data_IF_754250188231
#
_entry.id   IF_754250188231
#
_cell.length_a   1.000
_cell.length_b   1.000
_cell.length_c   1.000
_cell.angle_alpha   90.00
_cell.angle_beta   90.00
_cell.angle_gamma   90.00
#
_symmetry.space_group_name_H-M   'P 1'
#
loop_
_entity.id
_entity.type
_entity.pdbx_description
1 polymer ?
#
# COMPACT_ATOMS: atom_id res chain seq x y z
N UNK A 1 6.88 -18.57 -9.13
CA UNK A 1 6.50 -18.71 -7.85
C UNK A 1 5.75 -20.30 -7.86
N UNK A 2 6.42 -21.19 -6.86
CA UNK A 2 5.98 -22.36 -6.86
C UNK A 2 4.29 -23.06 -6.06
N UNK A 3 3.81 -23.44 -6.92
CA UNK A 3 2.53 -24.05 -5.99
C UNK A 3 2.24 -24.14 -4.45
N UNK A 4 3.68 -24.87 -4.06
CA UNK A 4 3.81 -24.79 -3.05
C UNK A 4 3.65 -23.52 -1.99
N UNK A 5 4.48 -22.19 -2.77
CA UNK A 5 4.82 -21.14 -2.33
C UNK A 5 3.19 -20.55 -1.79
N UNK A 6 2.39 -20.75 -2.65
CA UNK A 6 1.44 -20.02 -2.76
C UNK A 6 0.62 -20.71 -1.27
N UNK A 7 0.23 -21.81 -1.56
CA UNK A 7 -0.21 -22.90 -0.02
C UNK A 7 0.24 -22.35 1.15
N UNK A 8 1.34 -21.93 1.71
CA UNK A 8 2.22 -21.73 2.36
C UNK A 8 2.02 -20.03 2.85
N UNK A 9 1.34 -19.38 1.91
CA UNK A 9 1.00 -17.84 1.50
C UNK A 9 -0.21 -18.15 2.51
N UNK A 10 -1.04 -18.82 1.90
CA UNK A 10 -2.78 -19.17 2.12
C UNK A 10 -2.32 -19.34 3.55
N UNK A 11 -1.95 -20.47 4.19
CA UNK A 11 -2.03 -21.26 5.16
C UNK A 11 -1.25 -20.14 6.49
N UNK A 12 -0.60 -18.89 6.06
CA UNK A 12 0.08 -18.14 7.01
C UNK A 12 -1.48 -16.81 7.68
N UNK A 13 -2.33 -17.04 6.88
CA UNK A 13 -3.49 -16.06 6.82
C UNK A 13 -4.72 -17.16 7.65
N UNK A 14 -4.83 -18.15 7.36
CA UNK A 14 -5.67 -19.08 7.55
C UNK A 14 -5.48 -19.74 9.05
N UNK A 15 -4.42 -20.13 9.58
CA UNK A 15 -4.06 -19.92 10.85
C UNK A 15 -4.14 -18.78 11.72
N UNK A 16 -3.89 -17.39 11.58
CA UNK A 16 -3.80 -16.40 12.30
C UNK A 16 -5.23 -16.22 12.84
N UNK A 17 -5.48 -15.74 14.26
CA UNK A 17 -6.26 -15.03 14.61
C UNK A 17 -7.08 -14.28 14.28
N UNK A 18 -6.39 -13.21 13.76
CA UNK A 18 -5.88 -11.72 13.59
C UNK A 18 -5.32 -11.23 12.62
N UNK A 19 -5.59 -10.75 11.69
CA UNK A 19 -4.50 -10.28 10.44
C UNK A 19 -4.37 -8.44 10.78
N UNK A 20 -3.37 -7.95 10.91
CA UNK A 20 -2.92 -6.50 10.74
C UNK A 20 -2.18 -6.70 9.60
N UNK A 21 -2.69 -5.28 8.91
CA UNK A 21 -1.61 -4.96 7.06
C UNK A 21 -1.27 -3.67 7.61
N UNK A 22 0.43 -3.08 7.27
CA UNK A 22 0.87 -2.24 7.33
C UNK A 22 1.98 -1.70 6.45
N UNK A 23 2.06 -0.94 5.81
CA UNK A 23 2.80 0.03 5.32
C UNK A 23 4.38 0.56 5.59
N UNK A 24 4.89 1.13 4.89
CA UNK A 24 6.05 2.92 5.20
C UNK A 24 4.65 4.17 5.86
N UNK A 25 5.31 4.45 6.77
CA UNK A 25 4.90 6.04 7.38
C UNK A 25 4.40 6.47 5.82
N UNK A 26 4.18 7.82 5.98
CA UNK A 26 3.68 8.54 4.90
C UNK A 26 3.01 7.68 3.97
N UNK A 27 2.06 6.51 4.13
CA UNK A 27 1.83 5.34 2.44
C UNK A 27 1.17 6.30 1.77
N UNK A 28 1.69 5.68 0.92
CA UNK A 28 1.23 6.21 -0.58
C UNK A 28 0.20 5.19 -1.27
N UNK A 29 -0.07 5.71 -2.44
CA UNK A 29 -0.82 4.35 -3.12
C UNK A 29 -0.65 3.20 -3.39
N UNK A 30 0.74 3.34 -3.55
CA UNK A 30 1.22 1.78 -3.47
C UNK A 30 0.65 0.77 -2.09
N UNK A 31 1.67 1.43 -1.00
CA UNK A 31 1.17 0.88 0.34
C UNK A 31 0.01 0.78 0.81
N UNK A 32 -1.18 1.96 0.52
CA UNK A 32 -2.61 1.68 0.88
C UNK A 32 -3.22 0.49 0.08
N UNK A 33 -2.81 0.49 -1.13
CA UNK A 33 -3.45 -0.61 -2.70
C UNK A 33 -3.30 -1.84 -2.03
N UNK A 34 -1.82 -2.11 -1.78
CA UNK A 34 -1.31 -3.54 -1.14
C UNK A 34 -2.27 -3.59 -0.11
N UNK A 35 -2.33 -2.75 0.78
CA UNK A 35 -2.40 -3.17 1.99
C UNK A 35 -4.05 -3.64 2.04
N UNK A 36 -4.70 -3.19 1.36
CA UNK A 36 -6.27 -3.28 0.60
C UNK A 36 -6.80 -4.76 -0.05
N UNK A 37 -5.37 -5.11 -0.70
CA UNK A 37 -5.76 -6.42 -0.98
C UNK A 37 -5.41 -7.51 -0.39
N UNK A 38 -4.60 -7.35 0.61
CA UNK A 38 -4.28 -8.21 1.48
C UNK A 38 -5.78 -7.97 2.49
N UNK A 39 -5.85 -7.22 2.77
CA UNK A 39 -7.18 -7.19 3.56
C UNK A 39 -8.62 -8.03 2.58
N UNK A 40 -8.81 -7.32 1.81
CA UNK A 40 -9.57 -8.36 1.01
C UNK A 40 -9.59 -9.83 1.08
N UNK A 41 -7.55 -10.32 0.49
CA UNK A 41 -7.85 -12.14 1.00
C UNK A 41 -8.05 -12.00 2.89
N UNK A 42 -7.99 -11.62 3.31
CA UNK A 42 -7.93 -11.71 5.07
C UNK A 42 -9.17 -12.05 4.99
N UNK A 43 -10.29 -10.86 4.83
CA UNK A 43 -11.84 -10.95 4.37
C UNK A 43 -12.49 -12.12 4.21
N UNK A 44 -11.64 -12.50 2.81
CA UNK A 44 -12.69 -13.56 2.27
C UNK A 44 -11.91 -15.17 3.00
N UNK A 45 -11.11 -14.93 3.72
CA UNK A 45 -10.62 -16.12 5.15
C UNK A 45 -11.15 -16.01 5.79
N UNK A 46 -12.66 -14.73 6.24
CA UNK A 46 -13.07 -15.16 7.53
C UNK A 46 -12.28 -14.46 8.53
N UNK A 47 -11.65 -13.74 8.27
CA UNK A 47 -10.33 -13.49 9.15
C UNK A 47 -10.56 -11.63 9.72
N UNK A 48 -10.64 -11.52 10.81
CA UNK A 48 -10.67 -10.19 11.73
C UNK A 48 -9.71 -9.23 10.82
N UNK A 49 -9.26 -8.36 10.30
CA UNK A 49 -8.19 -7.76 9.61
C UNK A 49 -8.90 -6.28 9.64
N UNK A 50 -7.06 -5.45 10.16
CA UNK A 50 -7.15 -4.05 10.48
C UNK A 50 -5.99 -3.33 9.49
N UNK A 51 -6.14 -2.05 8.72
CA UNK A 51 -5.02 -1.49 8.69
C UNK A 51 -4.28 -0.36 9.15
N UNK A 52 -3.17 -0.66 9.81
CA UNK A 52 -2.51 0.05 10.30
C UNK A 52 -1.71 1.26 9.87
N UNK A 53 -2.63 2.37 10.02
CA UNK A 53 -2.23 3.48 9.26
C UNK A 53 -2.46 5.06 10.49
N UNK A 54 -1.60 5.99 9.98
CA UNK A 54 -2.23 7.00 10.48
C UNK A 54 -2.60 7.61 9.55
N UNK A 55 -4.01 8.15 9.34
CA UNK A 55 -5.22 8.69 8.57
C UNK A 55 -5.09 9.96 8.12
N UNK A 56 -4.50 10.85 9.26
CA UNK A 56 -4.05 12.16 8.93
C UNK A 56 -2.54 12.54 8.06
N UNK A 57 -1.69 11.55 8.28
CA UNK A 57 -0.19 12.08 7.67
C UNK A 57 -0.18 10.94 6.79
N UNK A 58 -0.35 11.20 5.47
CA UNK A 58 -0.11 10.17 4.41
C UNK A 58 -0.56 10.68 3.03
N UNK A 59 -0.14 9.93 1.58
CA UNK A 59 0.14 10.64 0.69
C UNK A 59 -1.09 10.03 0.18
N UNK A 60 -1.79 9.16 0.33
CA UNK A 60 -2.99 8.47 -0.15
C UNK A 60 -4.61 8.90 0.12
N UNK A 61 -4.51 9.94 0.61
CA UNK A 61 -6.26 10.09 1.06
C UNK A 61 -7.51 10.01 0.28
N UNK A 62 -7.21 10.70 -0.89
CA UNK A 62 -8.34 10.06 -1.63
C UNK A 62 -8.95 9.09 -1.80
N UNK A 63 -7.95 7.98 -1.71
CA UNK A 63 -7.84 6.30 -1.83
C UNK A 63 -8.54 5.88 -0.27
N UNK A 64 -8.01 6.84 0.63
CA UNK A 64 -8.54 6.46 2.06
C UNK A 64 -9.94 6.75 2.46
N UNK A 65 -10.51 7.74 1.51
CA UNK A 65 -11.84 8.09 1.31
C UNK A 65 -12.70 7.38 0.64
N UNK A 66 -12.26 7.12 -0.10
CA UNK A 66 -12.97 6.03 -0.97
C UNK A 66 -13.13 4.76 -0.48
N UNK A 67 -12.26 4.14 0.30
CA UNK A 67 -12.24 2.68 0.62
C UNK A 67 -13.60 3.18 2.15
N UNK A 68 -13.56 4.16 3.29
CA UNK A 68 -14.18 4.23 3.80
C UNK A 68 -15.76 4.44 3.25
N UNK A 69 -15.88 4.56 2.39
CA UNK A 69 -17.45 4.99 1.79
C UNK A 69 -17.64 3.45 1.69
N UNK A 70 -17.53 2.02 1.70
CA UNK A 70 -17.44 0.81 1.46
C UNK A 70 -17.57 0.37 2.86
N UNK A 71 -19.07 -0.42 3.04
CA UNK A 71 -19.59 -0.73 4.63
C UNK A 71 -18.25 -1.87 5.09
N UNK A 72 -17.67 -2.59 4.27
CA UNK A 72 -16.70 -3.55 4.88
C UNK A 72 -15.33 -3.40 5.20
N UNK A 73 -15.45 -1.99 5.00
CA UNK A 73 -14.11 -1.30 5.82
C UNK A 73 -14.79 -0.70 7.11
N UNK A 74 -15.47 -0.50 7.66
CA UNK A 74 -16.00 -0.30 8.60
C UNK A 74 -15.36 -0.68 10.11
N UNK A 75 -14.65 0.25 10.72
CA UNK A 75 -13.76 -0.21 11.57
C UNK A 75 -12.67 -1.39 11.24
N UNK A 76 -12.20 -1.28 10.00
CA UNK A 76 -11.12 -1.50 9.35
C UNK A 76 -9.84 -1.20 9.23
N UNK A 77 -9.96 0.46 9.63
CA UNK A 77 -8.41 1.35 10.02
C UNK A 77 -8.04 1.45 11.66
N UNK A 78 -7.14 1.16 11.76
CA UNK A 78 -6.79 1.64 13.72
C UNK A 78 -5.15 2.15 13.11
N UNK A 79 -4.91 2.93 14.31
CA UNK A 79 -3.83 3.58 14.70
C UNK A 79 -2.69 2.83 14.92
N UNK A 80 -1.66 3.14 14.83
CA UNK A 80 0.10 2.19 15.49
C UNK A 80 -0.36 1.83 16.57
N UNK A 81 -0.37 3.19 17.81
CA UNK A 81 -0.55 3.12 18.94
C UNK A 81 -1.75 2.22 19.42
N UNK A 82 -2.99 1.75 19.02
CA UNK A 82 -3.90 1.10 18.96
C UNK A 82 -4.48 -0.31 18.08
N UNK A 83 -3.24 -0.24 17.63
CA UNK A 83 -2.90 -1.67 16.74
C UNK A 83 -1.88 -2.46 17.97
N UNK A 84 -0.83 -1.90 18.34
CA UNK A 84 -0.41 -2.25 19.73
C UNK A 84 -0.95 -3.08 20.54
N UNK A 85 -1.89 -1.76 21.48
CA UNK A 85 -2.63 -2.00 22.45
C UNK A 85 -3.53 -3.61 22.32
N UNK A 86 -3.64 -3.77 21.09
CA UNK A 86 -4.94 -4.65 20.95
C UNK A 86 -4.35 -6.13 20.35
N UNK A 87 -2.78 -6.05 19.99
CA UNK A 87 -2.05 -6.76 19.42
C UNK A 87 -2.17 -8.02 20.26
N UNK A 88 -2.86 -9.37 20.04
CA UNK A 88 -2.79 -10.55 20.91
C UNK A 88 -1.96 -11.40 20.47
N UNK A 89 -1.15 -12.42 20.88
CA UNK A 89 -0.53 -13.82 20.70
C UNK A 89 -1.52 -14.53 20.03
N UNK A 90 -0.77 -14.88 18.10
CA UNK A 90 -1.22 -15.79 17.17
C UNK A 90 -2.12 -14.48 16.15
N UNK A 91 -1.79 -13.20 16.64
CA UNK A 91 -1.80 -12.03 15.41
C UNK A 91 -0.82 -12.54 14.24
N UNK A 92 -1.29 -12.44 12.96
CA UNK A 92 -0.49 -12.14 11.75
C UNK A 92 -0.30 -10.91 11.44
N UNK A 93 1.15 -10.27 11.43
CA UNK A 93 1.45 -8.61 11.11
C UNK A 93 1.54 -9.07 9.68
N UNK A 94 1.24 -8.24 8.25
CA UNK A 94 1.76 -8.34 6.63
C UNK A 94 2.22 -7.12 6.90
N UNK A 95 3.30 -6.96 6.19
CA UNK A 95 4.42 -5.63 6.10
C UNK A 95 4.27 -5.72 4.33
N UNK A 96 3.44 -4.34 3.96
CA UNK A 96 3.75 -4.08 2.21
C UNK A 96 4.26 -3.02 2.19
N UNK A 97 4.73 -3.18 1.18
CA UNK A 97 5.22 -2.08 0.13
C UNK A 97 6.88 -1.37 1.24
N UNK A 98 7.39 -2.19 1.91
CA UNK A 98 8.13 -1.87 2.73
C UNK A 98 9.52 -3.00 2.96
N UNK A 99 10.82 -3.13 3.38
CA UNK A 99 11.12 -4.04 4.17
C UNK A 99 12.13 -3.19 5.26
N UNK A 100 12.14 -2.31 5.55
CA UNK A 100 13.10 -1.51 6.45
C UNK A 100 12.06 -1.46 7.49
N UNK A 101 13.06 -1.90 9.02
CA UNK A 101 12.18 -1.85 10.25
C UNK A 101 11.84 -0.55 10.38
N UNK A 102 12.94 0.65 10.19
CA UNK A 102 12.80 1.98 10.90
C UNK A 102 11.82 2.78 9.59
N UNK A 103 11.29 2.51 8.84
CA UNK A 103 10.11 2.57 7.53
C UNK A 103 9.05 2.23 7.78
N UNK A 104 8.75 1.14 8.50
CA UNK A 104 7.40 0.71 8.61
C UNK A 104 6.27 1.80 9.75
N UNK A 105 5.15 1.79 9.43
CA UNK A 105 4.09 3.04 9.76
C UNK A 105 4.21 2.63 11.61
N UNK A 106 4.19 1.15 11.91
CA UNK A 106 4.71 1.24 13.51
C UNK A 106 5.76 0.10 14.06
N UNK A 107 6.17 0.83 14.41
CA UNK A 107 7.89 -0.21 14.92
C UNK A 107 7.52 -1.18 15.74
N UNK A 108 6.69 -0.37 17.27
CA UNK A 108 6.39 -1.26 18.19
C UNK A 108 5.46 -2.61 17.92
N UNK A 109 4.36 -2.59 16.51
CA UNK A 109 3.85 -3.72 15.98
C UNK A 109 5.08 -4.46 15.49
N UNK A 110 5.83 -4.07 14.56
CA UNK A 110 6.51 -4.95 14.15
C UNK A 110 7.49 -5.73 15.42
N UNK A 111 7.95 -4.90 16.46
CA UNK A 111 8.41 -5.55 17.73
C UNK A 111 8.08 -6.66 18.35
N UNK A 112 6.35 -6.19 18.35
CA UNK A 112 5.36 -7.08 18.90
C UNK A 112 4.95 -8.28 18.70
N UNK A 113 4.47 -8.54 17.40
CA UNK A 113 4.30 -9.57 16.36
C UNK A 113 5.26 -10.51 16.32
N UNK A 114 4.74 -12.17 17.06
CA UNK A 114 5.74 -13.10 16.53
C UNK A 114 5.40 -13.54 15.34
N UNK A 115 4.72 -13.20 14.69
CA UNK A 115 4.50 -13.78 13.19
C UNK A 115 4.11 -12.73 12.18
N UNK A 116 5.18 -12.60 11.48
CA UNK A 116 5.27 -11.65 10.37
C UNK A 116 5.65 -11.93 9.00
N UNK A 117 4.55 -11.46 8.20
CA UNK A 117 5.04 -11.61 6.55
C UNK A 117 5.32 -10.52 5.38
N UNK A 118 6.40 -10.15 4.97
CA UNK A 118 6.40 -9.06 4.26
C UNK A 118 6.39 -9.50 2.68
N UNK A 119 5.70 -8.40 2.11
CA UNK A 119 5.80 -8.26 0.62
C UNK A 119 6.06 -6.67 0.07
N UNK A 120 7.08 -7.49 -0.41
CA UNK A 120 7.58 -6.01 -0.71
C UNK A 120 8.61 -6.12 -2.26
N UNK A 121 8.45 -5.21 -2.98
CA UNK A 121 9.38 -4.85 -4.74
C UNK A 121 10.88 -3.93 -4.32
N UNK A 122 10.85 -3.08 -2.94
CA UNK A 122 12.07 -2.25 -2.80
C UNK A 122 13.94 -3.29 -2.87
N UNK A 123 14.76 -2.82 -3.35
CA UNK A 123 15.59 -3.29 -2.86
C UNK A 123 16.58 -3.30 -1.88
N UNK A 124 16.69 -4.64 -1.11
CA UNK A 124 17.55 -4.40 0.27
C UNK A 124 18.12 -3.74 0.75
N UNK A 125 18.12 -2.54 1.76
CA UNK A 125 19.37 -1.97 2.16
C UNK A 125 20.24 -3.05 2.98
N UNK A 126 21.05 -2.14 4.03
CA UNK A 126 21.64 -2.74 5.06
C UNK A 126 20.98 -3.13 6.22
N UNK A 127 19.48 -2.24 6.34
CA UNK A 127 18.67 -2.27 7.55
C UNK A 127 17.42 -3.36 6.80
N UNK A 128 17.33 -4.59 6.91
CA UNK A 128 16.04 -5.05 6.38
C UNK A 128 15.21 -5.81 7.65
N UNK A 129 13.79 -6.61 7.80
CA UNK A 129 13.48 -6.96 8.65
C UNK A 129 13.59 -8.24 8.24
N UNK A 130 14.12 -9.36 9.56
CA UNK A 130 14.96 -10.19 9.40
C UNK A 130 14.50 -11.33 10.14
N UNK A 131 13.37 -11.47 11.06
CA UNK A 131 12.65 -12.49 11.79
C UNK A 131 11.35 -12.22 10.94
N UNK A 132 11.41 -12.85 9.67
CA UNK A 132 9.52 -13.41 9.13
C UNK A 132 9.43 -14.37 8.87
N UNK A 133 7.92 -14.86 9.02
CA UNK A 133 7.57 -16.20 8.77
C UNK A 133 7.62 -16.50 7.14
N UNK A 134 7.17 -15.20 6.10
CA UNK A 134 7.25 -15.43 4.98
C UNK A 134 7.89 -13.92 4.69
N UNK A 135 8.85 -14.58 3.46
CA UNK A 135 9.24 -12.84 2.72
C UNK A 135 8.86 -13.32 1.13
N UNK A 136 8.10 -12.76 0.96
CA UNK A 136 7.99 -12.34 -0.61
C UNK A 136 8.37 -11.09 -1.22
N UNK A 137 9.34 -11.41 -1.69
CA UNK A 137 10.60 -10.24 -2.00
C UNK A 137 10.11 -10.33 -3.27
N UNK A 138 10.12 -9.21 -4.24
CA UNK A 138 10.43 -9.52 -5.59
C UNK A 138 10.71 -7.91 -6.08
N UNK A 139 12.50 -7.61 -6.08
CA UNK A 139 12.85 -6.31 -6.62
C UNK A 139 12.56 -6.07 -8.46
N UNK A 140 12.16 -6.92 -8.85
CA UNK A 140 11.45 -6.86 -10.53
C UNK A 140 10.56 -6.63 -10.88
N UNK A 141 9.66 -6.78 -9.50
CA UNK A 141 7.96 -6.19 -10.10
C UNK A 141 8.16 -4.99 -9.66
N UNK A 142 6.75 -3.88 -9.90
CA UNK A 142 6.54 -2.70 -10.31
C UNK A 142 6.62 -2.16 -8.97
N UNK A 143 5.83 -2.79 -8.39
CA UNK A 143 4.84 -2.41 -6.90
C UNK A 143 4.66 -3.77 -6.27
N UNK A 144 4.27 -3.31 -4.69
CA UNK A 144 3.78 -4.28 -4.21
C UNK A 144 2.40 -4.43 -4.24
N UNK A 145 1.51 -3.90 -4.55
CA UNK A 145 0.29 -3.70 -5.48
C UNK A 145 0.16 -5.09 -6.93
N UNK A 146 1.47 -4.63 -7.36
CA UNK A 146 1.39 -5.77 -8.75
C UNK A 146 1.66 -6.99 -7.89
N UNK A 147 2.19 -7.62 -6.60
CA UNK A 147 2.75 -8.67 -6.12
C UNK A 147 1.27 -8.96 -5.41
N UNK A 148 0.61 -7.84 -4.57
CA UNK A 148 -0.65 -8.81 -4.29
C UNK A 148 -1.79 -8.88 -4.80
N UNK A 149 -1.43 -8.17 -6.26
CA UNK A 149 -2.85 -8.43 -7.48
C UNK A 149 -2.27 -9.73 -7.80
N UNK A 150 -1.24 -10.09 -8.24
CA UNK A 150 -0.80 -11.87 -8.20
C UNK A 150 -1.28 -13.12 -7.24
N UNK A 151 -1.13 -12.27 -6.19
CA UNK A 151 -1.84 -13.47 -5.20
C UNK A 151 -3.23 -13.34 -4.77
N UNK A 152 -3.86 -12.72 -5.53
CA UNK A 152 -5.21 -12.64 -5.20
C UNK A 152 -5.73 -13.27 -6.70
N UNK A 153 -5.18 -13.62 -7.48
CA UNK A 153 -5.30 -14.35 -8.89
C UNK A 153 -5.52 -16.00 -7.91
N UNK A 154 -4.88 -16.05 -7.07
CA UNK A 154 -4.43 -17.72 -7.08
C UNK A 154 -5.92 -17.92 -5.54
N UNK A 155 -5.95 -16.97 -4.97
CA UNK A 155 -6.64 -17.09 -3.27
C UNK A 155 -7.93 -16.63 -3.51
N UNK A 156 -8.18 -16.04 -4.50
CA UNK A 156 -9.89 -15.10 -4.69
C UNK A 156 -10.87 -14.98 -5.79
N UNK A 157 -11.53 -15.95 -5.84
CA UNK A 157 -12.21 -15.72 -6.93
C UNK A 157 -12.95 -13.91 -7.49
N UNK A 158 -13.66 -13.58 -8.59
CA UNK A 158 -14.02 -12.43 -8.77
C UNK A 158 -14.82 -11.56 -8.10
N UNK A 159 -15.72 -12.41 -7.61
CA UNK A 159 -17.06 -11.91 -7.14
C UNK A 159 -16.67 -11.92 -5.73
N UNK A 160 -15.47 -12.01 -4.97
CA UNK A 160 -14.75 -11.53 -3.91
C UNK A 160 -14.24 -10.38 -3.97
N UNK A 161 -14.33 -9.38 -4.39
CA UNK A 161 -12.98 -8.44 -4.54
C UNK A 161 -14.23 -7.29 -4.72
N UNK A 162 -13.81 -6.09 -4.22
CA UNK A 162 -14.80 -4.74 -4.53
C UNK A 162 -13.83 -3.77 -5.28
N UNK A 163 -14.94 -3.66 -6.66
CA UNK A 163 -14.15 -2.84 -7.49
C UNK A 163 -13.06 -2.04 -6.36
N UNK A 164 -13.90 -0.94 -5.55
CA UNK A 164 -12.21 0.05 -4.85
C UNK A 164 -11.25 -0.71 -4.38
N UNK A 165 -11.19 -2.05 -4.22
CA UNK A 165 -9.83 -2.92 -3.98
C UNK A 165 -9.29 -3.16 -5.10
N UNK A 166 -9.77 -3.51 -6.50
CA UNK A 166 -9.16 -3.28 -7.54
C UNK A 166 -8.44 -2.01 -8.19
N UNK A 167 -9.44 -1.15 -8.21
CA UNK A 167 -9.03 0.11 -8.31
C UNK A 167 -7.60 0.52 -7.73
N UNK A 168 -7.72 0.72 -6.46
CA UNK A 168 -6.46 0.62 -5.26
C UNK A 168 -5.56 -0.11 -5.61
N UNK A 169 -5.60 -1.29 -5.93
CA UNK A 169 -4.39 -2.01 -6.74
C UNK A 169 -3.86 -1.05 -7.45
N UNK A 170 -4.83 -0.58 -8.73
CA UNK A 170 -4.50 -0.15 -10.07
C UNK A 170 -3.83 1.07 -9.34
N UNK A 171 -4.10 1.63 -8.83
CA UNK A 171 -3.82 2.93 -8.11
C UNK A 171 -2.36 3.24 -7.70
N UNK A 172 -1.78 2.14 -7.17
CA UNK A 172 -0.66 1.40 -6.54
C UNK A 172 0.38 1.02 -8.15
N UNK A 173 -0.17 0.53 -8.68
CA UNK A 173 0.89 0.29 -9.76
C UNK A 173 0.94 1.42 -10.75
N UNK A 174 -0.41 2.38 -11.07
CA UNK A 174 0.05 3.53 -11.95
C UNK A 174 0.99 4.55 -11.33
N UNK A 175 1.33 4.20 -9.51
CA UNK A 175 2.33 5.39 -9.05
C UNK A 175 3.39 5.09 -9.10
N UNK A 176 3.76 4.14 -8.97
CA UNK A 176 5.19 3.15 -9.21
C UNK A 176 6.04 3.01 -10.35
N UNK A 177 5.16 3.11 -11.25
CA UNK A 177 5.52 2.80 -13.31
C UNK A 177 5.58 4.60 -13.26
N UNK A 178 5.17 5.28 -13.18
CA UNK A 178 4.44 6.75 -13.61
C UNK A 178 3.74 6.37 -14.79
N UNK A 179 2.72 5.91 -14.28
CA UNK A 179 1.53 5.46 -15.70
C UNK A 179 2.16 4.80 -16.63
N UNK A 180 2.75 3.65 -16.35
CA UNK A 180 2.68 2.51 -16.85
C UNK A 180 4.43 2.96 -17.98
N UNK A 181 5.27 4.29 -17.73
CA UNK A 181 6.63 4.47 -18.22
C UNK A 181 7.74 3.80 -17.65
N UNK A 182 7.67 3.35 -16.48
CA UNK A 182 8.44 3.20 -16.06
C UNK A 182 8.79 1.56 -14.84
N UNK A 183 9.51 1.01 -15.09
CA UNK A 183 9.79 -0.35 -14.00
C UNK A 183 8.84 -1.27 -14.97
N UNK A 184 7.96 -1.11 -15.73
CA UNK A 184 7.07 -2.12 -16.28
C UNK A 184 7.31 -3.62 -17.54
N UNK A 185 6.52 -4.03 -16.89
CA UNK A 185 7.23 -5.60 -17.28
C UNK A 185 6.01 -6.26 -17.93
N UNK A 186 5.85 -7.26 -18.10
CA UNK A 186 4.58 -8.31 -18.72
C UNK A 186 3.83 -8.49 -17.87
N UNK A 187 4.64 -9.09 -16.67
CA UNK A 187 3.68 -9.07 -14.98
C UNK A 187 2.70 -7.97 -14.81
N UNK A 188 3.47 -6.65 -15.17
CA UNK A 188 2.66 -5.46 -15.00
C UNK A 188 1.36 -5.47 -15.59
N UNK A 189 1.38 -5.87 -16.82
CA UNK A 189 0.43 -5.77 -17.76
C UNK A 189 -0.44 -6.69 -17.64
N UNK A 190 -0.37 -7.80 -17.02
CA UNK A 190 -1.25 -8.96 -17.02
C UNK A 190 -2.00 -8.57 -15.19
N UNK A 191 -0.93 -8.14 -14.94
CA UNK A 191 -1.72 -7.87 -13.18
C UNK A 191 -2.93 -6.92 -13.17
N UNK A 192 -2.31 -5.67 -14.32
CA UNK A 192 -3.07 -4.09 -14.54
C UNK A 192 -4.50 -5.27 -15.35
N UNK A 193 -4.45 -6.03 -16.19
CA UNK A 193 -5.35 -6.91 -17.05
C UNK A 193 -6.23 -7.11 -16.19
N UNK A 194 -5.98 -8.02 -15.22
CA UNK A 194 -6.31 -8.82 -14.10
C UNK A 194 -7.28 -7.71 -13.21
N UNK A 195 -6.94 -6.56 -12.75
CA UNK A 195 -7.47 -5.64 -11.94
C UNK A 195 -9.02 -4.99 -12.90
N UNK A 196 -8.56 -4.75 -13.95
CA UNK A 196 -9.54 -4.07 -15.48
C UNK A 196 -10.91 -5.57 -15.22
N UNK A 197 -10.69 -6.60 -15.28
CA UNK A 197 -11.41 -7.36 -15.15
C UNK A 197 -12.14 -7.56 -13.91
N UNK A 198 -11.76 -7.22 -12.87
CA UNK A 198 -12.46 -7.24 -11.58
C UNK A 198 -13.01 -5.81 -11.69
N UNK A 199 -13.16 -5.04 -12.56
CA UNK A 199 -13.90 -3.75 -12.83
C UNK A 199 -13.25 -2.56 -11.94
N UNK A 200 -12.29 -2.57 -11.91
CA UNK A 200 -11.15 -1.08 -12.00
C UNK A 200 -11.42 -0.37 -13.31
N UNK A 201 -11.56 0.81 -12.88
CA UNK A 201 -12.06 1.94 -13.87
C UNK A 201 -10.83 2.57 -13.92
N UNK A 202 -10.02 2.72 -15.03
CA UNK A 202 -8.73 3.85 -15.56
C UNK A 202 -8.92 5.27 -15.38
N UNK A 203 -10.45 5.58 -15.43
CA UNK A 203 -10.57 7.56 -14.89
C UNK A 203 -11.03 7.13 -13.55
N UNK A 204 -11.26 6.59 -12.62
CA UNK A 204 -11.30 6.38 -11.83
C UNK A 204 -10.27 7.06 -10.60
N UNK A 205 -9.25 6.02 -10.89
CA UNK A 205 -8.10 5.99 -10.87
C UNK A 205 -7.09 6.78 -11.02
N UNK A 206 -7.28 7.55 -12.51
CA UNK A 206 -7.19 8.38 -12.56
C UNK A 206 -7.28 10.25 -11.88
N UNK A 207 -8.52 9.93 -11.52
CA UNK A 207 -8.68 10.90 -10.43
C UNK A 207 -8.33 10.72 -8.90
N UNK A 208 -8.09 9.64 -8.32
CA UNK A 208 -7.01 9.37 -7.59
C UNK A 208 -6.14 10.67 -7.03
N UNK A 209 -5.15 10.48 -8.28
CA UNK A 209 -4.02 11.50 -8.74
C UNK A 209 -4.70 12.79 -8.48
N UNK A 210 -5.69 13.43 -9.26
CA UNK A 210 -6.20 14.63 -8.81
C UNK A 210 -6.13 15.51 -7.98
N UNK A 211 -5.22 16.40 -7.78
CA UNK A 211 -5.26 17.26 -6.40
C UNK A 211 -6.65 18.26 -6.74
N UNK A 212 -6.84 18.64 -5.69
CA UNK A 212 -8.20 19.72 -5.26
C UNK A 212 -7.23 20.77 -6.03
N UNK A 213 -8.24 21.73 -6.69
CA UNK A 213 -7.49 23.32 -7.51
C UNK A 213 -6.81 23.83 -6.28
N UNK A 214 -6.97 23.82 -5.09
CA UNK A 214 -6.12 24.79 -3.86
C UNK A 214 -4.73 24.04 -3.96
N UNK A 215 -4.71 22.48 -4.12
CA UNK A 215 -3.37 22.11 -4.27
C UNK A 215 -2.31 22.14 -5.30
N UNK A 216 -3.71 22.73 -6.42
CA UNK A 216 -2.96 22.92 -7.88
C UNK A 216 -2.19 24.33 -7.87
N UNK A 217 -3.20 25.52 -7.15
CA UNK A 217 -2.66 27.05 -7.14
C UNK A 217 -1.49 26.89 -6.28
N UNK A 218 -1.46 26.08 -4.80
CA UNK A 218 -0.55 26.02 -3.77
C UNK A 218 1.06 25.48 -5.31
N UNK A 219 0.86 24.66 -5.55
CA UNK A 219 1.93 23.56 -6.49
C UNK A 219 2.28 24.66 -7.00
N UNK A 220 1.40 25.34 -7.79
CA UNK A 220 1.91 26.62 -8.98
C UNK A 220 2.66 27.58 -8.37
N UNK A 221 2.06 27.99 -7.45
CA UNK A 221 2.80 29.16 -6.65
C UNK A 221 4.50 29.09 -6.00
N UNK A 222 4.85 27.94 -5.62
CA UNK A 222 6.11 27.26 -5.82
C UNK A 222 6.42 27.33 -6.93
N UNK A 223 6.41 26.90 -7.66
CA UNK A 223 6.81 26.62 -8.98
C UNK A 223 6.85 27.64 -9.69
N UNK A 224 6.29 29.27 -9.44
CA UNK A 224 6.68 30.26 -10.17
C UNK A 224 8.01 31.22 -8.97
N UNK A 225 8.21 30.83 -8.32
CA UNK A 225 9.47 30.60 -7.52
C UNK A 225 10.94 30.05 -7.64
N UNK A 226 10.75 29.34 -8.71
CA UNK A 226 11.58 28.42 -8.74
C UNK A 226 12.40 29.20 -9.60
N UNK A 227 13.84 29.01 -9.51
CA UNK A 227 15.04 29.49 -10.00
C UNK A 227 16.04 28.48 -10.87
N UNK A 228 16.37 28.93 -11.80
CA UNK A 228 17.08 28.07 -12.88
C UNK A 228 18.28 28.30 -12.48
N UNK A 229 19.13 27.35 -11.78
CA UNK A 229 20.70 27.41 -12.10
C UNK A 229 21.24 26.30 -12.86
N UNK A 230 21.94 26.73 -13.50
CA UNK A 230 22.59 25.94 -14.60
C UNK A 230 21.37 25.22 -15.84
N UNK A 231 20.64 25.83 -15.97
CA UNK A 231 19.64 25.36 -16.71
C UNK A 231 18.74 24.11 -16.92
N UNK A 232 19.64 23.15 -16.02
CA UNK A 232 19.14 21.78 -15.54
C UNK A 232 18.51 21.97 -14.11
N UNK A 233 18.84 22.92 -13.63
CA UNK A 233 18.53 22.51 -11.90
C UNK A 233 17.87 23.59 -11.42
N UNK A 234 16.71 23.18 -11.37
CA UNK A 234 15.19 24.26 -10.66
C UNK A 234 15.29 24.20 -9.17
N UNK A 235 15.76 25.24 -8.83
CA UNK A 235 15.83 25.84 -6.69
C UNK A 235 14.43 26.61 -6.23
N UNK A 236 13.86 25.90 -5.33
CA UNK A 236 12.82 26.95 -4.95
C UNK A 236 13.24 26.56 -3.65
N UNK A 237 13.63 27.70 -3.11
CA UNK A 237 13.51 28.39 -1.23
C UNK A 237 12.22 28.07 -1.16
N UNK A 238 10.79 27.44 -0.20
CA UNK A 238 9.62 27.50 0.48
C UNK A 238 10.09 28.28 1.52
N UNK A 239 8.83 29.69 1.23
CA UNK A 239 9.11 30.49 2.52
C UNK A 239 7.98 30.23 3.41
N UNK A 240 8.12 29.56 4.61
CA UNK A 240 7.44 28.63 5.51
C UNK A 240 6.61 29.87 6.03
N UNK A 241 5.09 29.82 5.82
CA UNK A 241 4.61 30.31 6.54
C UNK A 241 3.94 30.13 7.53
N UNK A 242 4.60 29.82 8.37
CA UNK A 242 4.67 30.01 9.63
C UNK A 242 4.52 31.43 9.90
N UNK A 243 3.06 31.86 10.64
CA UNK A 243 2.17 32.67 11.09
C UNK A 243 1.63 33.97 10.11
N UNK A 244 0.32 33.83 10.31
CA UNK A 244 -0.38 34.45 10.59
C UNK A 244 -1.70 34.10 11.68
N UNK A 245 -1.50 34.47 12.96
CA UNK A 245 -2.74 34.12 14.14
C UNK A 245 -3.94 34.24 13.56
#
# INVERSE_FOLDING_TARGET
ASAASDVYKRQLIDDAKQVYVMGHKYADMDSVGAAMGVYCIARKRGKKCQIVIDTENNAAHPLIRKMLEQPEYAGGLISGGEAFLKCQPGALLVVVDTNRPESVESEEMLETCNRVAVIDHHRRGSSYIEKMALNYHEPYASSASELVAELMQYLLEPSDVLKCEAEALLAGIVLDTKNFTNRTGGRTFEAAAYLRRLGADTQDVQRLFQGDLQSMIDRYAIIRQAELYHDDIAVVAPVSYTHLT
#
